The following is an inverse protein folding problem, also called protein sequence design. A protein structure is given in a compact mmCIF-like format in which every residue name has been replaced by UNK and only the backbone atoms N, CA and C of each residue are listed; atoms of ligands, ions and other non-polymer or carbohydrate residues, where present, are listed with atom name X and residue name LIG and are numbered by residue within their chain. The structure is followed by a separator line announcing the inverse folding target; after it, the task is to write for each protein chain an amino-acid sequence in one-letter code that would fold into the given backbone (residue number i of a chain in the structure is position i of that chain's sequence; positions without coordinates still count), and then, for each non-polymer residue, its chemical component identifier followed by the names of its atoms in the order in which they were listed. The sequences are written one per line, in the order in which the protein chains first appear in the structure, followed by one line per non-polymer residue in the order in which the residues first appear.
data_IF_624334439311
#
_entry.id   IF_624334439311
#
_cell.length_a   1.000
_cell.length_b   1.000
_cell.length_c   1.000
_cell.angle_alpha   90.00
_cell.angle_beta   90.00
_cell.angle_gamma   90.00
#
_symmetry.space_group_name_H-M   'P 1'
#
loop_
_entity.id
_entity.type
_entity.pdbx_description
1 polymer ?
#
# COMPACT_ATOMS: atom_id res chain seq x y z
N UNK A 1 13.38 -12.87 22.42
CA UNK A 1 13.90 -11.71 23.14
C UNK A 1 12.26 -10.95 22.62
N UNK A 2 12.60 -10.44 21.32
CA UNK A 2 12.27 -9.22 20.77
C UNK A 2 10.48 -9.85 21.15
N UNK A 3 10.16 -10.49 20.47
CA UNK A 3 8.29 -11.12 21.19
C UNK A 3 7.68 -10.33 22.98
N UNK A 4 9.05 -10.44 23.64
CA UNK A 4 8.58 -10.69 24.88
C UNK A 4 8.67 -9.14 25.50
N UNK A 5 9.29 -8.03 24.44
CA UNK A 5 9.33 -6.61 24.75
C UNK A 5 8.37 -5.67 24.28
N UNK A 6 8.23 -6.27 22.87
CA UNK A 6 7.43 -5.50 22.13
C UNK A 6 6.60 -6.20 21.22
N UNK A 7 5.91 -7.38 22.01
CA UNK A 7 4.39 -8.03 21.59
C UNK A 7 4.63 -8.19 20.33
N UNK A 8 3.31 -7.23 19.56
CA UNK A 8 3.02 -7.39 18.54
C UNK A 8 3.67 -7.51 17.27
N UNK A 9 4.58 -5.64 17.73
CA UNK A 9 5.66 -5.48 17.06
C UNK A 9 6.82 -6.17 17.14
N UNK A 10 7.23 -7.02 18.15
CA UNK A 10 8.37 -8.04 18.16
C UNK A 10 7.88 -9.33 17.96
N UNK A 11 6.51 -9.58 17.79
CA UNK A 11 6.57 -10.64 16.57
C UNK A 11 6.60 -10.50 15.08
N UNK A 12 6.18 -9.57 14.94
CA UNK A 12 6.19 -9.16 13.46
C UNK A 12 7.65 -8.58 12.86
N UNK A 13 8.65 -8.34 13.79
CA UNK A 13 9.87 -8.24 13.60
C UNK A 13 10.75 -9.27 13.68
N UNK A 14 10.10 -10.25 14.77
CA UNK A 14 11.12 -11.56 15.00
C UNK A 14 10.85 -12.47 13.37
N UNK A 15 9.32 -12.51 13.08
CA UNK A 15 9.05 -12.94 11.53
C UNK A 15 9.85 -12.77 10.89
N UNK A 16 10.04 -11.16 10.40
CA UNK A 16 11.18 -10.54 9.49
C UNK A 16 12.49 -10.73 9.97
N UNK A 17 12.40 -11.47 10.58
CA UNK A 17 14.36 -11.47 10.83
C UNK A 17 14.41 -13.00 10.81
N UNK A 18 13.91 -13.74 10.80
CA UNK A 18 13.73 -15.09 10.86
C UNK A 18 13.67 -15.85 12.01
N UNK A 19 13.56 -15.03 12.66
CA UNK A 19 13.65 -15.44 14.81
C UNK A 19 12.80 -16.48 14.79
N UNK A 20 11.51 -16.51 13.99
CA UNK A 20 10.26 -16.99 13.99
C UNK A 20 9.95 -17.45 12.46
N UNK A 21 9.46 -18.69 12.04
CA UNK A 21 9.33 -18.96 11.38
C UNK A 21 8.09 -20.27 11.43
N UNK A 22 7.09 -19.25 9.83
CA UNK A 22 5.51 -19.43 10.37
C UNK A 22 4.94 -19.62 8.22
N UNK A 23 4.82 -20.80 8.25
CA UNK A 23 3.83 -21.34 6.84
C UNK A 23 2.50 -19.91 6.78
N UNK A 24 1.56 -20.40 7.81
CA UNK A 24 0.59 -18.98 7.68
C UNK A 24 0.55 -18.43 8.68
N UNK A 25 1.36 -17.31 8.45
CA UNK A 25 1.56 -16.04 9.22
C UNK A 25 0.04 -15.22 9.47
N UNK A 26 -0.92 -15.45 8.19
CA UNK A 26 -2.31 -14.79 8.68
C UNK A 26 -3.33 -15.29 9.75
N UNK A 27 -2.86 -16.87 9.76
CA UNK A 27 -3.60 -17.53 10.75
C UNK A 27 -2.98 -17.50 12.27
N UNK A 28 -2.09 -16.88 12.28
CA UNK A 28 -1.33 -17.31 13.63
C UNK A 28 -1.51 -15.87 13.91
N UNK A 29 -1.42 -14.95 12.92
CA UNK A 29 -2.19 -13.22 13.77
C UNK A 29 -3.96 -13.27 13.87
N UNK A 30 -4.31 -13.84 13.38
CA UNK A 30 -5.50 -14.42 13.56
C UNK A 30 -6.36 -15.08 14.82
N UNK A 31 -5.35 -16.17 14.79
CA UNK A 31 -5.06 -17.17 16.36
C UNK A 31 -4.98 -15.85 17.86
N UNK A 32 -4.24 -14.87 17.67
CA UNK A 32 -3.29 -13.97 18.33
C UNK A 32 -4.51 -12.95 18.61
N UNK A 33 -5.11 -12.83 17.62
CA UNK A 33 -6.69 -11.62 17.83
C UNK A 33 -7.37 -12.08 18.85
N UNK A 34 -8.32 -13.68 18.27
CA UNK A 34 -8.91 -14.26 18.99
C UNK A 34 -9.11 -14.53 20.43
N UNK A 35 -7.49 -14.65 21.05
CA UNK A 35 -7.35 -14.78 21.84
C UNK A 35 -6.60 -14.06 22.92
N UNK A 36 -6.72 -11.96 22.44
CA UNK A 36 -6.21 -11.10 23.18
C UNK A 36 -7.01 -11.09 24.45
N UNK A 37 -7.89 -11.49 24.53
CA UNK A 37 -8.22 -11.16 25.83
C UNK A 37 -7.29 -11.88 26.98
N UNK A 38 -7.20 -13.06 26.43
CA UNK A 38 -6.58 -14.17 27.56
C UNK A 38 -4.96 -13.64 27.03
N UNK A 39 -4.64 -13.18 26.56
CA UNK A 39 -2.87 -12.56 26.25
C UNK A 39 -2.62 -11.38 27.09
N UNK A 40 -3.64 -10.68 27.09
CA UNK A 40 -4.04 -9.45 28.06
C UNK A 40 -3.91 -9.83 30.04
N UNK A 41 -4.79 -10.71 29.96
CA UNK A 41 -5.19 -10.96 31.17
C UNK A 41 -3.76 -11.64 32.37
N UNK A 42 -2.94 -12.49 31.06
CA UNK A 42 -1.68 -12.95 31.68
C UNK A 42 -0.85 -12.08 32.32
N UNK A 43 -0.89 -11.28 33.14
CA UNK A 43 -0.09 -10.05 33.32
C UNK A 43 1.17 -10.61 35.05
N UNK A 44 1.03 -11.62 34.87
CA UNK A 44 2.51 -12.32 35.81
C UNK A 44 3.67 -11.61 35.39
N UNK A 45 3.95 -11.59 34.42
CA UNK A 45 5.19 -11.64 33.29
C UNK A 45 5.46 -10.38 32.71
N UNK A 46 4.06 -9.72 32.91
CA UNK A 46 4.48 -8.36 31.97
C UNK A 46 4.72 -6.85 32.63
N UNK A 47 4.88 -7.16 34.36
CA UNK A 47 5.05 -6.27 35.22
C UNK A 47 6.37 -5.91 35.25
N UNK A 48 7.02 -6.90 35.46
CA UNK A 48 8.90 -6.87 35.50
C UNK A 48 9.55 -6.51 34.10
N UNK A 49 9.05 -6.26 33.39
CA UNK A 49 9.00 -5.68 31.66
C UNK A 49 9.03 -4.69 31.40
N UNK A 50 7.92 -4.05 32.20
CA UNK A 50 7.00 -2.47 32.03
C UNK A 50 8.25 -1.72 32.03
N UNK A 51 9.34 -1.82 33.16
CA UNK A 51 9.63 -0.71 33.12
C UNK A 51 10.71 -0.22 32.46
N UNK A 52 11.50 -1.00 31.47
CA UNK A 52 12.04 -0.79 30.38
C UNK A 52 11.51 -0.54 29.56
N UNK A 53 10.01 -0.60 28.64
CA UNK A 53 8.97 0.53 27.97
C UNK A 53 9.02 1.43 27.12
N UNK A 54 9.36 2.21 28.20
CA UNK A 54 9.31 3.88 28.23
C UNK A 54 10.59 4.44 27.44
N UNK A 55 11.77 3.49 27.59
CA UNK A 55 12.86 4.49 27.13
C UNK A 55 13.82 4.27 25.63
N UNK A 56 13.21 3.03 25.34
CA UNK A 56 13.43 2.28 23.60
C UNK A 56 12.18 2.31 22.63
N UNK A 57 11.13 2.93 23.39
CA UNK A 57 10.19 2.93 22.35
C UNK A 57 10.57 4.50 21.69
N UNK A 58 10.66 4.87 22.74
CA UNK A 58 10.97 6.70 22.22
C UNK A 58 12.28 6.77 21.28
N UNK A 59 13.37 5.91 21.38
CA UNK A 59 14.37 5.29 20.15
C UNK A 59 14.05 4.95 19.37
N UNK A 60 12.87 4.01 19.19
CA UNK A 60 12.39 3.33 18.06
C UNK A 60 11.23 3.98 17.40
N UNK A 61 10.49 4.64 17.99
CA UNK A 61 9.39 5.35 17.46
C UNK A 61 10.31 6.49 16.74
N UNK A 62 11.19 7.31 17.01
CA UNK A 62 12.36 8.05 16.66
C UNK A 62 13.07 7.41 15.29
N UNK A 63 13.20 6.29 15.26
CA UNK A 63 13.60 5.57 13.50
C UNK A 63 12.37 5.40 12.83
N UNK A 64 11.13 5.45 13.51
CA UNK A 64 10.18 4.86 12.31
C UNK A 64 9.07 6.47 12.12
N UNK A 65 9.14 7.41 12.99
CA UNK A 65 8.24 8.42 13.11
C UNK A 65 9.33 9.72 12.50
N UNK A 66 9.79 10.08 11.85
CA UNK A 66 10.27 10.38 10.79
C UNK A 66 9.39 10.76 10.20
N UNK A 67 8.21 11.00 9.92
CA UNK A 67 6.63 10.77 8.72
C UNK A 67 7.77 11.53 6.70
N UNK A 68 8.40 12.32 6.47
CA UNK A 68 9.03 12.59 5.43
C UNK A 68 10.13 11.59 5.23
N UNK A 69 11.08 11.29 6.12
CA UNK A 69 11.93 10.52 5.92
C UNK A 69 11.27 8.81 5.67
N UNK A 70 9.92 8.43 6.22
CA UNK A 70 10.09 6.81 6.40
C UNK A 70 8.56 6.55 5.03
N UNK A 71 8.18 7.59 4.79
CA UNK A 71 6.92 7.39 3.73
C UNK A 71 7.78 8.08 2.54
N UNK A 72 9.13 8.54 2.72
CA UNK A 72 10.32 8.79 1.21
C UNK A 72 10.49 7.49 0.77
N UNK A 73 11.18 6.37 2.42
CA UNK A 73 11.58 5.69 2.24
C UNK A 73 11.07 4.35 1.95
N UNK A 74 9.63 4.20 2.04
CA UNK A 74 8.54 2.92 1.33
C UNK A 74 8.47 3.43 0.37
N UNK A 75 8.32 4.58 -0.81
CA UNK A 75 8.17 4.53 -1.98
C UNK A 75 9.30 5.04 -2.52
N UNK A 76 10.32 5.23 -1.62
CA UNK A 76 11.88 5.50 -2.98
C UNK A 76 12.42 3.61 -3.10
N UNK A 77 11.49 2.61 -2.66
CA UNK A 77 11.73 1.45 -3.20
C UNK A 77 11.79 1.16 -4.93
N UNK A 78 12.30 1.26 -5.23
CA UNK A 78 12.41 1.35 -7.17
C UNK A 78 10.93 1.00 -7.92
N UNK A 79 10.12 1.63 -8.80
CA UNK A 79 9.42 1.60 -9.23
C UNK A 79 9.41 0.17 -10.10
N UNK A 80 10.01 -1.04 -10.48
CA UNK A 80 10.24 -2.20 -10.78
C UNK A 80 9.80 -3.31 -10.00
N UNK A 81 9.96 -2.98 -8.54
CA UNK A 81 9.37 -4.07 -7.40
C UNK A 81 7.53 -3.39 -7.52
N UNK A 82 6.95 -2.36 -7.04
CA UNK A 82 5.86 -1.87 -7.12
C UNK A 82 4.96 -2.27 -8.50
N UNK A 83 5.60 -2.33 -9.74
CA UNK A 83 5.27 -2.54 -10.88
C UNK A 83 5.10 -4.56 -11.06
N UNK A 84 5.74 -4.98 -10.14
CA UNK A 84 5.48 -6.33 -9.73
C UNK A 84 4.20 -7.01 -9.32
N UNK A 85 3.37 -6.14 -8.76
CA UNK A 85 2.23 -6.47 -8.07
C UNK A 85 1.28 -5.20 -8.36
N UNK A 86 1.28 -4.34 -8.71
CA UNK A 86 0.36 -2.87 -9.13
C UNK A 86 -0.34 -3.18 -10.27
N UNK A 87 -0.85 -2.40 -10.52
CA UNK A 87 -2.05 -2.36 -12.01
C UNK A 87 -0.87 -2.11 -13.47
N UNK A 88 -1.24 -1.88 -14.17
CA UNK A 88 -0.17 -1.50 -15.30
C UNK A 88 -0.05 -0.01 -15.46
N UNK A 89 -0.93 0.56 -14.30
CA UNK A 89 -1.38 2.28 -14.53
C UNK A 89 -0.55 2.56 -12.90
N UNK A 90 0.04 1.76 -12.14
CA UNK A 90 0.69 1.73 -10.89
C UNK A 90 0.10 2.60 -9.82
N UNK A 91 -1.71 2.09 -9.89
CA UNK A 91 -3.00 2.46 -9.18
C UNK A 91 -1.99 1.89 -7.51
N UNK A 92 -1.64 2.69 -6.30
CA UNK A 92 -1.24 1.95 -5.07
C UNK A 92 -2.69 2.52 -4.40
N UNK A 93 -3.66 2.32 -4.13
CA UNK A 93 -5.11 2.52 -3.47
C UNK A 93 -5.87 1.34 -3.85
N UNK A 94 -6.62 1.60 -3.05
CA UNK A 94 -7.86 -0.13 -3.16
C UNK A 94 -8.55 -0.20 -4.55
N UNK A 95 -8.60 -1.30 -4.53
CA UNK A 95 -9.45 -1.68 -5.99
C UNK A 95 -11.12 -1.33 -5.93
N UNK A 96 -12.17 -1.55 -7.18
CA UNK A 96 -13.49 -2.43 -7.18
C UNK A 96 -13.27 -3.58 -7.38
N UNK A 97 -13.70 -4.45 -7.12
CA UNK A 97 -14.21 -5.73 -7.41
C UNK A 97 -15.71 -5.98 -7.55
N UNK A 98 -15.85 -6.90 -8.61
CA UNK A 98 -17.42 -6.95 -8.46
C UNK A 98 -18.34 -8.37 -7.61
N UNK A 99 -16.87 -8.89 -7.51
CA UNK A 99 -17.39 -9.87 -6.05
C UNK A 99 -16.19 -9.60 -5.18
N UNK A 100 -16.50 -9.23 -4.05
CA UNK A 100 -15.27 -9.14 -2.94
C UNK A 100 -14.96 -10.37 -2.31
N UNK A 101 -15.63 -11.17 -2.40
CA UNK A 101 -14.85 -12.79 -2.05
C UNK A 101 -14.27 -14.15 -2.91
N UNK A 102 -14.44 -13.90 -4.48
CA UNK A 102 -14.58 -14.34 -5.23
C UNK A 102 -13.28 -15.48 -5.03
N UNK A 103 -12.30 -14.85 -3.91
CA UNK A 103 -10.77 -15.17 -4.30
C UNK A 103 -10.73 -16.55 -2.96
N UNK A 104 -12.03 -16.01 -1.80
CA UNK A 104 -12.13 -16.74 -0.76
C UNK A 104 -12.45 -18.25 -1.19
N UNK A 105 -13.65 -18.39 -2.24
CA UNK A 105 -13.90 -19.18 -2.99
C UNK A 105 -13.65 -20.83 -2.84
N UNK A 106 -13.43 -21.70 -2.22
CA UNK A 106 -12.92 -22.78 -2.52
C UNK A 106 -12.93 -23.48 -3.67
N UNK A 107 -14.20 -23.48 -4.56
CA UNK A 107 -14.70 -23.75 -6.02
C UNK A 107 -13.94 -23.03 -7.31
N UNK A 108 -13.53 -21.71 -6.70
CA UNK A 108 -12.92 -20.59 -8.09
C UNK A 108 -11.81 -20.79 -7.75
N UNK A 109 -11.02 -21.39 -6.56
CA UNK A 109 -9.61 -21.89 -6.07
C UNK A 109 -9.44 -23.16 -7.37
N UNK A 110 -10.24 -24.36 -7.21
CA UNK A 110 -10.25 -25.45 -7.60
C UNK A 110 -10.20 -25.52 -9.37
N UNK A 111 -10.86 -24.02 -10.08
CA UNK A 111 -11.21 -24.16 -11.34
C UNK A 111 -9.70 -23.38 -12.19
N UNK A 112 -8.53 -22.82 -11.28
CA UNK A 112 -7.49 -22.64 -11.90
C UNK A 112 -7.88 -20.77 -12.06
N UNK A 113 -8.55 -20.37 -12.45
CA UNK A 113 -9.14 -19.17 -12.30
C UNK A 113 -8.57 -17.86 -11.17
N UNK A 114 -7.95 -18.15 -10.24
CA UNK A 114 -7.37 -17.70 -9.50
C UNK A 114 -5.86 -17.62 -10.17
N UNK A 115 -5.38 -17.87 -10.94
CA UNK A 115 -4.00 -18.31 -11.40
C UNK A 115 -3.78 -17.46 -12.71
N UNK A 116 -4.73 -17.67 -13.71
CA UNK A 116 -4.63 -16.98 -15.29
C UNK A 116 -5.10 -16.54 -16.18
N UNK A 117 -6.69 -16.36 -15.60
CA UNK A 117 -7.78 -15.46 -15.81
C UNK A 117 -8.27 -14.31 -14.93
N UNK A 118 -7.37 -14.51 -13.59
CA UNK A 118 -7.56 -13.64 -12.37
C UNK A 118 -6.85 -12.55 -13.02
N UNK A 119 -5.11 -12.70 -13.72
CA UNK A 119 -4.46 -11.17 -13.71
C UNK A 119 -5.17 -9.91 -14.71
N UNK A 120 -5.70 -10.46 -15.23
CA UNK A 120 -6.27 -9.23 -16.69
C UNK A 120 -7.60 -8.29 -15.61
N UNK A 121 -8.60 -9.68 -15.15
CA UNK A 121 -9.92 -9.10 -14.32
C UNK A 121 -9.52 -8.23 -13.21
N UNK A 122 -8.14 -8.63 -12.44
CA UNK A 122 -7.64 -8.14 -11.12
C UNK A 122 -7.24 -6.61 -12.01
N UNK A 123 -6.07 -6.75 -12.87
CA UNK A 123 -5.49 -5.39 -13.45
C UNK A 123 -6.89 -4.51 -14.00
N UNK A 124 -7.53 -5.43 -14.33
CA UNK A 124 -8.75 -4.19 -14.56
C UNK A 124 -9.76 -3.64 -13.16
N UNK A 125 -9.70 -4.48 -12.50
CA UNK A 125 -10.12 -3.85 -10.99
C UNK A 125 -9.23 -3.07 -10.05
N UNK A 126 -8.34 -3.37 -10.42
CA UNK A 126 -7.43 -2.12 -9.78
C UNK A 126 -6.88 -0.68 -10.13
N UNK A 127 -7.56 -0.69 -11.41
CA UNK A 127 -7.53 0.19 -12.28
C UNK A 127 -9.12 1.19 -11.63
N UNK A 128 -10.39 0.12 -11.96
CA UNK A 128 -11.52 1.17 -11.41
C UNK A 128 -11.92 2.06 -10.19
N UNK A 129 -11.11 2.25 -9.30
CA UNK A 129 -10.96 2.89 -8.48
C UNK A 129 -11.26 4.42 -8.10
N UNK A 130 -9.99 4.65 -9.03
CA UNK A 130 -9.81 6.16 -9.17
C UNK A 130 -10.95 6.34 -10.45
N UNK A 131 -11.73 5.83 -10.88
CA UNK A 131 -12.92 5.96 -11.95
C UNK A 131 -14.14 6.41 -11.13
N UNK A 132 -14.09 5.64 -10.04
CA UNK A 132 -15.46 5.55 -8.97
C UNK A 132 -15.25 7.17 -8.67
N UNK A 133 -13.91 7.32 -7.40
CA UNK A 133 -13.66 8.61 -7.10
C UNK A 133 -13.75 9.47 -7.83
N UNK A 134 -13.12 9.60 -9.53
CA UNK A 134 -13.52 10.72 -10.08
C UNK A 134 -15.03 11.07 -10.26
N UNK A 135 -16.18 9.76 -10.51
CA UNK A 135 -17.31 9.61 -10.32
C UNK A 135 -17.76 10.76 -9.11
N UNK A 136 -17.38 10.37 -8.27
CA UNK A 136 -17.64 11.14 -7.06
C UNK A 136 -17.63 12.45 -6.71
N UNK A 137 -16.39 12.83 -7.04
CA UNK A 137 -15.62 14.26 -6.72
C UNK A 137 -16.61 15.07 -7.67
N UNK A 138 -17.45 14.87 -8.70
CA UNK A 138 -18.42 16.09 -9.32
C UNK A 138 -17.39 17.04 -10.19
N UNK A 139 -16.55 16.49 -10.64
CA UNK A 139 -15.62 17.64 -11.55
C UNK A 139 -16.02 17.91 -12.55
N UNK A 140 -16.52 18.88 -13.40
CA UNK A 140 -16.26 20.01 -14.26
C UNK A 140 -15.50 19.95 -15.37
N UNK A 141 -15.76 20.03 -16.51
CA UNK A 141 -14.76 20.68 -17.51
C UNK A 141 -14.67 21.79 -17.11
N UNK A 142 -13.07 21.86 -17.80
CA UNK A 142 -12.12 23.35 -17.40
C UNK A 142 -11.61 24.10 -15.81
N UNK A 143 -12.22 22.96 -14.83
CA UNK A 143 -12.33 22.80 -13.38
C UNK A 143 -10.57 23.09 -13.22
N UNK A 144 -10.15 23.54 -12.32
CA UNK A 144 -9.10 23.15 -11.53
C UNK A 144 -8.72 22.22 -10.38
N UNK A 145 -8.21 21.11 -10.20
CA UNK A 145 -8.44 20.19 -9.38
C UNK A 145 -7.54 19.87 -8.27
N UNK A 146 -7.00 19.65 -7.16
CA UNK A 146 -6.12 19.17 -6.32
C UNK A 146 -6.13 17.73 -5.84
N UNK A 147 -5.16 16.99 -6.86
CA UNK A 147 -4.62 15.17 -6.08
C UNK A 147 -3.79 15.68 -4.47
N UNK A 148 -3.95 15.22 -3.92
CA UNK A 148 -3.12 15.07 -2.28
C UNK A 148 -2.78 13.50 -2.63
N UNK A 149 -1.55 13.39 -3.29
CA UNK A 149 -1.06 12.06 -3.47
C UNK A 149 -1.03 11.89 -4.87
N UNK A 150 -0.26 12.35 -5.65
CA UNK A 150 0.09 12.07 -6.84
C UNK A 150 0.53 10.49 -7.31
N UNK A 151 0.86 9.61 -6.44
CA UNK A 151 1.20 8.28 -6.78
C UNK A 151 2.38 7.84 -7.87
N UNK A 152 2.00 7.42 -9.14
CA UNK A 152 2.68 7.50 -10.24
C UNK A 152 1.64 8.63 -11.57
N UNK A 153 0.99 9.39 -10.92
CA UNK A 153 0.23 9.79 -11.83
C UNK A 153 -1.09 9.66 -12.60
N UNK A 154 -1.16 8.14 -12.37
CA UNK A 154 -2.83 7.09 -13.15
C UNK A 154 -4.19 8.38 -12.86
N UNK A 155 -4.32 8.97 -11.81
CA UNK A 155 -5.90 9.36 -11.51
C UNK A 155 -5.68 10.75 -12.02
N UNK A 156 -4.54 11.70 -11.95
CA UNK A 156 -4.45 12.95 -12.08
C UNK A 156 -4.87 12.91 -13.82
N UNK A 157 -3.83 12.00 -14.79
CA UNK A 157 -3.73 11.76 -16.10
C UNK A 157 -5.65 11.33 -16.29
N UNK A 158 -6.17 10.74 -15.73
CA UNK A 158 -7.58 10.29 -15.77
C UNK A 158 -8.33 10.88 -16.08
N UNK A 159 -8.05 11.86 -14.96
CA UNK A 159 -9.37 12.98 -14.50
C UNK A 159 -8.97 14.33 -15.74
N UNK A 160 -7.99 14.41 -15.98
CA UNK A 160 -7.55 15.42 -17.32
C UNK A 160 -8.16 15.04 -18.71
N UNK A 161 -7.99 14.08 -18.85
CA UNK A 161 -8.81 13.18 -20.09
C UNK A 161 -10.06 13.00 -19.72
N UNK A 162 -10.53 12.70 -19.10
CA UNK A 162 -12.00 12.36 -18.85
C UNK A 162 -12.74 13.93 -18.85
N UNK A 163 -12.16 14.68 -18.03
CA UNK A 163 -13.11 15.92 -17.62
C UNK A 163 -12.46 17.28 -18.24
N UNK A 164 -11.50 16.63 -19.10
CA UNK A 164 -11.00 18.28 -19.65
C UNK A 164 -10.64 19.56 -18.30
N UNK A 165 -10.17 18.89 -17.27
CA UNK A 165 -9.95 19.54 -16.20
C UNK A 165 -7.99 20.06 -15.97
N UNK A 166 -7.63 20.93 -15.17
CA UNK A 166 -6.70 21.25 -14.95
C UNK A 166 -5.75 20.36 -13.61
N UNK A 167 -4.88 19.87 -13.52
CA UNK A 167 -4.63 18.87 -12.64
C UNK A 167 -3.62 19.40 -11.80
N UNK A 168 -3.41 20.04 -10.39
CA UNK A 168 -2.24 19.87 -9.43
C UNK A 168 -2.23 18.87 -8.55
N UNK A 169 -0.94 18.15 -8.62
CA UNK A 169 -1.11 16.91 -8.03
C UNK A 169 0.34 16.79 -7.27
N UNK A 170 0.18 16.68 -5.97
CA UNK A 170 1.73 17.14 -5.04
C UNK A 170 1.95 15.44 -3.88
N UNK A 171 3.27 15.45 -4.18
CA UNK A 171 3.70 13.52 -3.40
C UNK A 171 4.61 14.01 -2.81
N UNK A 172 5.03 13.34 -2.06
CA UNK A 172 6.63 13.49 -1.16
C UNK A 172 7.37 12.78 -1.67
N UNK A 173 7.05 11.75 -2.76
CA UNK A 173 8.42 11.32 -2.98
C UNK A 173 8.78 11.03 -4.67
N UNK A 174 10.09 11.56 -4.52
CA UNK A 174 10.77 11.99 -5.94
C UNK A 174 10.69 10.81 -6.75
N UNK A 175 10.66 9.54 -6.63
CA UNK A 175 10.61 8.30 -7.33
C UNK A 175 9.00 8.56 -8.44
N UNK A 176 8.26 8.71 -7.66
CA UNK A 176 6.98 8.69 -8.00
C UNK A 176 6.65 9.67 -8.73
N UNK A 177 7.41 10.83 -8.48
CA UNK A 177 7.32 12.46 -9.43
C UNK A 177 7.62 12.64 -10.39
N UNK A 178 9.15 11.62 -10.14
CA UNK A 178 10.18 11.86 -11.61
C UNK A 178 9.05 10.26 -12.96
N UNK A 179 8.78 9.61 -12.27
CA UNK A 179 7.66 8.73 -13.44
C UNK A 179 6.55 9.66 -13.83
N UNK A 180 5.89 9.81 -12.73
CA UNK A 180 4.39 10.51 -13.10
C UNK A 180 4.82 11.40 -14.27
N UNK A 181 5.55 12.39 -14.44
CA UNK A 181 6.09 13.18 -14.81
C UNK A 181 5.88 12.95 -16.51
N UNK A 182 7.13 11.38 -16.50
CA UNK A 182 7.26 10.54 -17.79
C UNK A 182 5.92 10.63 -18.13
N UNK A 183 5.26 10.03 -17.64
CA UNK A 183 3.56 9.49 -17.82
C UNK A 183 2.92 10.50 -18.57
N UNK A 184 2.82 11.44 -18.07
CA UNK A 184 2.29 13.04 -18.38
C UNK A 184 2.53 13.45 -19.39
N UNK A 185 3.84 13.52 -19.77
CA UNK A 185 4.78 13.64 -21.23
C UNK A 185 4.45 12.71 -22.33
N UNK A 186 4.10 11.35 -22.10
CA UNK A 186 4.07 9.93 -22.90
C UNK A 186 2.55 10.49 -23.37
N UNK A 187 1.58 11.25 -21.91
CA UNK A 187 0.18 11.47 -22.32
C UNK A 187 0.22 12.48 -23.34
N UNK A 188 0.89 13.69 -23.72
CA UNK A 188 0.79 15.12 -24.07
C UNK A 188 -0.24 15.50 -22.68
N UNK A 189 -0.12 15.76 -21.53
CA UNK A 189 -0.55 16.31 -20.57
C UNK A 189 -0.16 17.68 -19.77
N UNK A 190 1.47 17.84 -20.31
CA UNK A 190 1.67 18.52 -19.52
C UNK A 190 1.61 19.92 -19.10
N UNK A 191 0.76 20.21 -20.12
CA UNK A 191 0.15 21.73 -20.37
C UNK A 191 -1.20 22.40 -19.28
N UNK A 192 -1.92 20.50 -18.70
CA UNK A 192 -2.72 20.24 -17.95
C UNK A 192 -2.33 20.10 -16.88
N UNK A 193 -1.29 19.09 -16.50
CA UNK A 193 -0.78 18.49 -15.28
C UNK A 193 0.72 18.81 -14.79
N UNK A 194 0.33 19.40 -13.43
CA UNK A 194 1.69 20.04 -13.06
C UNK A 194 1.86 19.23 -11.81
N UNK A 195 3.00 18.52 -11.45
CA UNK A 195 3.37 17.69 -10.24
C UNK A 195 4.56 18.48 -9.76
N UNK A 196 3.71 18.64 -8.39
CA UNK A 196 5.09 18.91 -7.34
C UNK A 196 5.46 17.91 -6.06
N UNK A 197 6.71 17.93 -6.05
CA UNK A 197 7.21 17.22 -5.12
C UNK A 197 7.86 17.55 -3.87
N UNK A 198 6.44 17.95 -3.02
CA UNK A 198 6.82 18.95 -1.70
C UNK A 198 5.83 18.12 -0.89
N UNK A 199 5.55 18.95 0.58
CA UNK A 199 4.60 18.41 1.60
C UNK A 199 3.27 19.42 1.13
N UNK A 200 2.18 18.72 1.07
CA UNK A 200 0.78 19.49 0.70
C UNK A 200 0.64 20.74 1.93
N UNK A 201 1.06 20.45 2.95
CA UNK A 201 1.24 21.54 4.11
C UNK A 201 1.86 23.02 3.56
N UNK A 202 2.63 22.92 2.90
CA UNK A 202 3.59 23.83 2.31
C UNK A 202 2.83 24.91 1.36
N UNK A 203 2.03 24.02 0.51
CA UNK A 203 0.99 24.83 -0.42
C UNK A 203 0.71 25.58 -0.10
N UNK A 204 0.40 27.23 -0.22
CA UNK A 204 0.39 28.06 0.71
C UNK A 204 -0.38 28.61 -0.29
N UNK A 205 -0.76 28.47 -1.92
CA UNK A 205 -1.54 29.17 -2.31
C UNK A 205 -2.61 28.34 -2.43
N UNK A 206 -3.54 27.49 -1.58
CA UNK A 206 -4.75 27.28 -1.85
C UNK A 206 -6.07 27.97 -2.22
N UNK A 207 -6.26 27.99 -3.48
CA UNK A 207 -7.62 29.12 -4.25
C UNK A 207 -8.91 28.47 -3.68
N UNK A 208 -9.46 29.13 -3.50
CA UNK A 208 -10.85 28.71 -2.97
C UNK A 208 -11.67 28.07 -3.79
N UNK A 209 -11.26 27.68 -4.50
CA UNK A 209 -12.30 27.18 -6.19
C UNK A 209 -11.30 25.78 -6.39
N UNK A 210 -10.95 25.09 -5.85
CA UNK A 210 -10.24 23.91 -5.92
C UNK A 210 -10.95 22.43 -5.24
N UNK A 211 -11.13 22.00 -6.17
CA UNK A 211 -12.02 20.55 -5.67
C UNK A 211 -10.68 19.57 -5.42
N UNK A 212 -11.31 19.39 -4.10
CA UNK A 212 -10.20 18.53 -3.12
C UNK A 212 -10.56 17.13 -3.35
N UNK A 213 -9.69 16.23 -4.42
CA UNK A 213 -9.49 14.95 -4.35
C UNK A 213 -7.84 14.47 -3.42
N UNK A 214 -8.79 13.65 -2.20
CA UNK A 214 -8.10 13.17 -1.27
C UNK A 214 -8.04 11.58 -1.56
N UNK A 215 -7.00 10.69 -1.50
CA UNK A 215 -7.33 9.37 -2.02
C UNK A 215 -6.54 8.34 -1.01
N UNK A 216 -7.09 7.68 -0.39
CA UNK A 216 -6.29 6.81 0.24
C UNK A 216 -7.08 5.61 1.35
N UNK A 217 -7.70 4.57 0.55
CA UNK A 217 -8.20 3.58 1.52
C UNK A 217 -9.48 3.53 0.91
N UNK A 218 -10.12 2.51 0.10
CA UNK A 218 -11.43 2.42 -0.45
C UNK A 218 -12.26 0.54 0.42
N UNK A 219 -13.43 0.57 -0.36
CA UNK A 219 -13.57 -0.51 0.62
C UNK A 219 -13.26 -2.10 0.40
N UNK A 220 -12.89 -1.98 -0.48
CA UNK A 220 -12.03 -3.49 -1.14
C UNK A 220 -10.58 -3.37 -1.03
N UNK A 221 -10.35 -2.30 0.18
CA UNK A 221 -8.60 -2.57 0.59
C UNK A 221 -7.86 -3.51 1.07
N UNK A 222 -8.91 -4.35 2.21
CA UNK A 222 -8.31 -5.95 2.07
C UNK A 222 -7.84 -6.68 1.07
N UNK A 223 -9.29 -6.71 0.14
CA UNK A 223 -9.32 -7.88 -0.94
C UNK A 223 -8.22 -7.27 -1.84
N UNK A 224 -7.82 -6.19 -2.26
CA UNK A 224 -6.70 -5.45 -3.04
C UNK A 224 -5.38 -5.86 -2.62
N UNK A 225 -5.16 -5.69 -1.25
CA UNK A 225 -3.68 -6.69 -0.34
C UNK A 225 -4.10 -7.99 -0.67
N UNK A 226 -4.54 -8.39 -0.72
CA UNK A 226 -4.79 -9.88 -0.70
C UNK A 226 -3.90 -10.36 -2.36
N UNK A 227 -4.50 -9.72 -3.30
CA UNK A 227 -4.47 -9.55 -4.56
C UNK A 227 -2.87 -9.21 -5.01
N UNK A 228 -2.50 -7.53 -3.90
CA UNK A 228 -1.13 -7.61 -4.54
C UNK A 228 -0.34 -8.86 -3.42
N UNK A 229 -0.46 -9.30 -2.21
CA UNK A 229 0.32 -10.34 -2.09
C UNK A 229 0.34 -11.38 -3.00
N UNK A 230 -0.48 -11.92 -3.50
CA UNK A 230 -0.39 -12.77 -4.79
C UNK A 230 0.25 -12.62 -5.87
N UNK A 231 0.29 -11.43 -6.44
CA UNK A 231 1.21 -11.16 -7.04
C UNK A 231 2.50 -10.74 -7.01
N UNK A 232 2.79 -10.57 -5.79
CA UNK A 232 4.51 -9.71 -4.90
C UNK A 232 5.11 -11.43 -5.25
N UNK A 233 4.13 -12.62 -4.39
CA UNK A 233 5.05 -14.03 -4.19
C UNK A 233 4.76 -14.03 -6.02
N UNK A 234 4.32 -14.06 -6.61
CA UNK A 234 4.38 -14.73 -8.09
C UNK A 234 5.26 -14.59 -8.52
N UNK A 235 5.75 -12.75 -8.39
CA UNK A 235 7.01 -12.25 -9.73
C UNK A 235 8.17 -12.22 -8.08
N UNK A 236 8.27 -12.80 -7.74
CA UNK A 236 9.07 -12.26 -6.69
C UNK A 236 10.51 -12.71 -7.14
N UNK A 237 11.02 -14.07 -7.76
CA UNK A 237 12.20 -14.27 -8.11
C UNK A 237 12.37 -14.15 -8.90
N UNK A 238 10.96 -13.80 -10.30
CA UNK A 238 11.29 -13.29 -11.38
C UNK A 238 11.80 -11.77 -11.57
N UNK A 239 11.51 -11.17 -10.75
CA UNK A 239 11.39 -9.64 -11.23
C UNK A 239 11.75 -8.72 -9.59
N UNK A 240 11.12 -9.67 -8.57
CA UNK A 240 11.54 -8.33 -7.37
C UNK A 240 12.83 -8.46 -6.77
N UNK A 241 13.37 -9.57 -6.60
CA UNK A 241 14.70 -9.98 -5.70
C UNK A 241 15.64 -9.52 -6.91
N UNK A 242 15.67 -10.06 -7.87
CA UNK A 242 16.55 -9.39 -9.01
C UNK A 242 16.81 -7.44 -9.17
N UNK A 243 15.67 -7.03 -8.81
CA UNK A 243 15.22 -5.59 -9.06
C UNK A 243 15.78 -5.40 -7.58
N UNK A 244 15.96 -5.65 -6.38
CA UNK A 244 16.51 -5.70 -5.23
C UNK A 244 17.79 -5.96 -5.08
N UNK A 245 18.53 -6.64 -5.95
CA UNK A 245 20.01 -7.27 -5.81
C UNK A 245 20.67 -6.08 -6.80
N UNK A 246 20.20 -5.98 -8.02
CA UNK A 246 20.84 -5.01 -9.17
C UNK A 246 20.36 -3.37 -8.44
N UNK A 247 19.56 -2.79 -7.97
CA UNK A 247 19.49 -1.51 -7.52
C UNK A 247 19.97 -1.41 -5.70
N UNK A 248 19.84 -2.43 -4.98
CA UNK A 248 20.27 -1.95 -3.47
C UNK A 248 21.10 -2.87 -3.09
N UNK A 249 22.35 -3.44 -4.20
CA UNK A 249 22.96 -5.01 -3.84
C UNK A 249 22.80 -5.63 -2.55
N UNK A 250 21.04 -6.01 -2.29
CA UNK A 250 20.57 -6.92 -1.27
C UNK A 250 21.62 -8.55 -1.17
N UNK A 251 21.74 -8.90 0.07
CA UNK A 251 22.59 -10.56 -0.11
C UNK A 251 21.24 -11.30 -0.11
N UNK A 252 21.16 -12.82 0.11
CA UNK A 252 20.31 -13.73 0.38
C UNK A 252 19.61 -13.29 1.63
N UNK A 253 20.32 -13.31 3.19
CA UNK A 253 19.73 -12.39 3.93
C UNK A 253 18.81 -10.96 4.03
N UNK A 254 19.15 -9.91 3.16
CA UNK A 254 18.17 -8.87 3.44
C UNK A 254 17.45 -8.82 1.99
N UNK A 255 17.53 -9.85 1.68
CA UNK A 255 16.13 -10.23 0.90
C UNK A 255 15.28 -11.47 1.67
N UNK A 256 15.32 -12.16 2.18
CA UNK A 256 14.71 -12.56 2.74
C UNK A 256 14.11 -11.95 4.10
N UNK A 257 14.75 -10.68 4.69
CA UNK A 257 14.07 -9.93 5.65
C UNK A 257 13.22 -9.12 4.58
N UNK A 258 13.65 -8.42 3.80
CA UNK A 258 12.62 -7.59 2.67
C UNK A 258 10.92 -8.03 2.50
N UNK A 259 11.49 -10.16 1.96
CA UNK A 259 10.48 -10.67 1.69
C UNK A 259 9.43 -10.92 2.96
N UNK A 260 9.62 -11.26 3.72
CA UNK A 260 9.25 -11.31 4.85
C UNK A 260 8.18 -10.26 5.69
N UNK A 261 9.11 -9.08 5.40
CA UNK A 261 8.42 -7.61 5.69
C UNK A 261 7.56 -7.19 4.94
N UNK A 262 7.47 -7.58 3.67
CA UNK A 262 6.27 -7.29 2.63
C UNK A 262 5.19 -8.73 3.10
N UNK A 263 5.35 -9.47 3.07
CA UNK A 263 4.48 -10.62 3.54
C UNK A 263 3.65 -10.52 4.29
N UNK A 264 4.13 -9.69 5.49
CA UNK A 264 3.62 -9.45 7.10
C UNK A 264 2.44 -7.80 6.68
N UNK A 265 3.13 -6.93 6.24
CA UNK A 265 2.75 -5.34 5.83
C UNK A 265 1.59 -6.20 4.66
N UNK A 266 1.02 -7.13 4.08
CA UNK A 266 0.14 -7.77 3.18
C UNK A 266 -1.09 -8.58 4.18
N UNK A 267 -0.74 -8.85 5.34
CA UNK A 267 -1.51 -9.82 6.65
C UNK A 267 -2.74 -8.96 6.86
N UNK A 268 -2.24 -7.48 6.69
CA UNK A 268 -3.10 -6.54 7.21
C UNK A 268 -4.47 -6.85 7.14
N UNK A 269 -4.98 -7.07 5.51
CA UNK A 269 -5.85 -7.46 4.56
C UNK A 269 -7.00 -8.44 5.46
N UNK A 270 -6.01 -9.76 5.95
CA UNK A 270 -6.51 -10.69 6.40
C UNK A 270 -6.81 -10.94 7.89
N UNK A 271 -6.56 -9.78 8.58
CA UNK A 271 -7.37 -9.44 10.35
C UNK A 271 -7.92 -8.16 10.09
N UNK A 272 -8.60 -7.18 9.33
CA UNK A 272 -9.32 -6.03 9.32
C UNK A 272 -10.46 -6.67 9.55
N UNK A 273 -11.44 -6.35 10.41
CA UNK A 273 -12.68 -6.92 10.29
C UNK A 273 -13.67 -6.27 9.07
N UNK A 274 -14.25 -7.00 8.35
CA UNK A 274 -15.06 -6.72 6.91
C UNK A 274 -16.07 -5.64 7.24
N UNK A 275 -16.47 -4.19 6.07
CA UNK A 275 -17.26 -3.57 6.60
C UNK A 275 -17.67 -3.45 4.88
N UNK A 276 -18.82 -4.64 4.67
CA UNK A 276 -19.57 -4.31 2.98
C UNK A 276 -20.09 -3.46 2.86
N UNK A 277 -20.33 -2.56 4.05
CA UNK A 277 -21.74 -1.40 3.74
C UNK A 277 -20.67 0.00 3.49
N UNK A 278 -19.17 -0.52 2.92
CA UNK A 278 -18.63 1.18 2.73
C UNK A 278 -18.90 1.55 1.28
N UNK A 279 -19.45 0.93 0.47
CA UNK A 279 -19.67 1.16 -1.56
C UNK A 279 -20.53 2.29 -1.18
N UNK A 280 -21.53 3.00 -0.20
CA UNK A 280 -22.65 4.47 -0.78
C UNK A 280 -21.53 5.26 -1.00
#
# INVERSE_FOLDING_TARGET
MRVALFTDLGLAEAFMFGDVDCEDISSLIQILIANRHEIENDSILTSFLSKGRSLTSKRFLGILVNSKANISAHYDLGNTMFSAYLSQDMNYSSAIFENYNEDLDPAAAAKGVAGRCATAKSQYSLANFRRFILKKSKIRSGQRVLEIGTGWGSLAILAAKTFNCTVETVTLSSNQAALARKRIEEANLTDRITVHCMDFREYKSKPEYWHRCSVNIGPHYARTLREWKRLFIANWEGTVAKALVLQYYLDVQGLGIFRRKWICHFVRADVEPENPDCIE
#
